data_IF_011246463517
#
_entry.id   IF_011246463517
#
_cell.length_a   1.000
_cell.length_b   1.000
_cell.length_c   1.000
_cell.angle_alpha   90.00
_cell.angle_beta   90.00
_cell.angle_gamma   90.00
#
_symmetry.space_group_name_H-M   'P 1'
#
loop_
_entity.id
_entity.type
_entity.pdbx_description
1 polymer ?
#
# COMPACT_ATOMS: atom_id res chain seq x y z
N UNK A 1 22.05 33.85 -27.29
CA UNK A 1 21.63 34.81 -25.94
C UNK A 1 20.48 33.68 -24.86
N UNK A 2 20.87 33.36 -23.82
CA UNK A 2 19.74 33.05 -23.25
C UNK A 2 18.65 34.28 -22.53
N UNK A 3 17.32 34.10 -23.47
CA UNK A 3 16.38 34.65 -22.59
C UNK A 3 16.00 34.50 -21.24
N UNK A 4 16.44 35.42 -20.36
CA UNK A 4 16.28 35.37 -18.66
C UNK A 4 14.83 35.42 -18.72
N UNK A 5 14.44 34.07 -17.87
CA UNK A 5 13.40 34.04 -17.59
C UNK A 5 12.65 35.00 -16.49
N UNK A 6 12.41 36.04 -16.86
CA UNK A 6 11.46 36.65 -15.66
C UNK A 6 10.14 35.96 -14.61
N UNK A 7 10.76 35.18 -14.05
CA UNK A 7 10.00 34.39 -13.06
C UNK A 7 9.16 35.32 -11.54
N UNK A 8 9.35 36.21 -12.31
CA UNK A 8 8.35 37.41 -11.27
C UNK A 8 7.13 37.59 -12.24
N UNK A 9 6.72 37.35 -13.64
CA UNK A 9 5.62 37.70 -14.37
C UNK A 9 4.67 36.10 -14.79
N UNK A 10 5.62 34.97 -13.91
CA UNK A 10 4.55 34.03 -13.37
C UNK A 10 3.63 34.51 -12.39
N UNK A 11 2.43 34.72 -13.31
CA UNK A 11 0.97 34.96 -12.55
C UNK A 11 0.78 33.57 -11.50
N UNK A 12 1.10 33.68 -10.57
CA UNK A 12 0.80 32.30 -9.25
C UNK A 12 -1.00 31.89 -9.77
N UNK A 13 -1.22 30.84 -9.97
CA UNK A 13 -2.39 30.25 -10.05
C UNK A 13 -3.31 30.78 -9.03
N UNK A 14 -4.82 31.20 -9.12
CA UNK A 14 -5.17 31.29 -8.03
C UNK A 14 -6.31 29.79 -7.59
N UNK A 15 -6.49 30.09 -6.68
CA UNK A 15 -7.00 28.79 -6.17
C UNK A 15 -6.09 27.74 -5.62
N UNK A 16 -6.66 26.89 -4.64
CA UNK A 16 -6.02 26.00 -3.98
C UNK A 16 -6.70 24.81 -5.06
N UNK A 17 -5.42 23.39 -5.16
CA UNK A 17 -5.36 22.92 -6.01
C UNK A 17 -6.27 21.54 -5.35
N UNK A 18 -7.58 21.83 -6.21
CA UNK A 18 -8.01 20.50 -6.46
C UNK A 18 -8.09 19.00 -5.83
N UNK A 19 -7.80 18.52 -5.18
CA UNK A 19 -7.05 17.41 -4.92
C UNK A 19 -8.14 16.38 -4.21
N UNK A 20 -7.80 15.57 -4.93
CA UNK A 20 -9.38 14.26 -4.77
C UNK A 20 -8.91 13.87 -3.18
N UNK A 21 -9.32 14.19 -2.08
CA UNK A 21 -10.26 13.84 -0.49
C UNK A 21 -9.81 12.42 -0.55
N UNK A 22 -10.28 11.58 -1.31
CA UNK A 22 -9.90 10.13 -1.55
C UNK A 22 -8.50 9.57 -2.02
N UNK A 23 -7.61 10.36 -2.41
CA UNK A 23 -6.49 10.16 -3.07
C UNK A 23 -5.31 10.34 -1.93
N UNK A 24 -5.85 11.18 -0.84
CA UNK A 24 -4.65 11.50 0.22
C UNK A 24 -4.75 9.88 1.09
N UNK A 25 -3.73 9.73 1.42
CA UNK A 25 -3.20 9.23 2.60
C UNK A 25 -3.11 9.56 3.63
N UNK A 26 -4.06 8.57 4.73
CA UNK A 26 -4.10 9.04 6.01
C UNK A 26 -3.37 8.35 6.69
N UNK A 27 -2.19 8.84 8.05
CA UNK A 27 -1.42 8.07 8.77
C UNK A 27 -2.55 7.58 10.05
N UNK A 28 -1.89 6.18 10.08
CA UNK A 28 -3.03 5.36 11.48
C UNK A 28 -1.77 5.05 11.99
N UNK A 29 -1.47 4.94 13.35
CA UNK A 29 -1.18 4.23 14.18
C UNK A 29 -1.36 3.35 15.56
N UNK A 30 -0.58 2.30 14.92
CA UNK A 30 -1.42 0.80 15.95
C UNK A 30 -0.07 0.48 16.41
N UNK A 31 -0.66 0.01 18.08
CA UNK A 31 0.26 -0.93 18.44
C UNK A 31 0.18 -2.18 18.16
N UNK A 32 1.47 -2.90 18.14
CA UNK A 32 1.91 -4.35 17.59
C UNK A 32 3.01 -4.87 18.27
N UNK A 33 2.47 -6.24 18.80
CA UNK A 33 4.12 -6.91 19.51
C UNK A 33 5.02 -6.74 18.51
N UNK A 34 6.42 -7.11 19.51
CA UNK A 34 7.83 -6.67 18.49
C UNK A 34 8.10 -8.18 17.68
N UNK A 35 7.23 -9.39 18.59
CA UNK A 35 7.62 -10.46 18.04
C UNK A 35 6.90 -10.36 16.22
N UNK A 36 5.40 -10.05 16.25
CA UNK A 36 4.76 -9.85 15.29
C UNK A 36 5.55 -8.67 13.94
N UNK A 37 6.05 -7.70 14.66
CA UNK A 37 6.28 -6.73 13.70
C UNK A 37 7.70 -7.43 12.96
N UNK A 38 8.80 -7.59 13.53
CA UNK A 38 9.77 -8.71 13.11
C UNK A 38 9.52 -9.62 12.08
N UNK A 39 8.48 -10.83 12.12
CA UNK A 39 7.75 -11.36 10.84
C UNK A 39 6.85 -10.74 10.08
N UNK A 40 6.31 -9.73 10.21
CA UNK A 40 6.24 -8.69 9.10
C UNK A 40 6.85 -8.17 8.43
N UNK A 41 8.56 -7.43 9.27
CA UNK A 41 9.47 -7.13 8.19
C UNK A 41 10.16 -8.02 7.57
N UNK A 42 10.39 -9.33 8.00
CA UNK A 42 10.93 -10.23 7.30
C UNK A 42 10.19 -10.75 6.11
N UNK A 43 8.37 -11.09 5.81
CA UNK A 43 8.06 -11.06 4.74
C UNK A 43 7.94 -9.97 4.17
N UNK A 44 7.63 -8.41 4.22
CA UNK A 44 8.28 -7.70 3.41
C UNK A 44 9.58 -7.06 2.86
N UNK A 45 10.40 -7.96 3.33
CA UNK A 45 12.30 -7.93 2.97
C UNK A 45 12.31 -9.02 1.19
N UNK A 46 10.87 -10.49 1.79
CA UNK A 46 11.05 -11.21 0.75
C UNK A 46 10.64 -10.55 -0.51
N UNK A 47 9.37 -9.78 0.10
CA UNK A 47 8.97 -9.53 -1.34
C UNK A 47 9.64 -8.41 -1.75
N UNK A 48 10.55 -7.74 -1.22
CA UNK A 48 11.33 -6.71 -1.84
C UNK A 48 11.02 -4.99 -2.02
N UNK A 49 9.48 -5.15 -0.65
CA UNK A 49 8.91 -4.23 -0.43
C UNK A 49 9.18 -3.32 0.67
N UNK A 50 9.37 -2.12 0.93
CA UNK A 50 8.88 -1.18 2.85
C UNK A 50 7.82 -2.08 3.50
N UNK A 51 8.00 -2.48 4.55
CA UNK A 51 7.30 -3.26 5.89
C UNK A 51 6.01 -2.21 6.02
N UNK A 52 6.33 -1.09 6.02
CA UNK A 52 4.49 0.01 5.51
C UNK A 52 3.95 -0.50 4.59
N UNK A 53 4.55 -0.58 3.53
CA UNK A 53 3.69 -0.49 2.42
C UNK A 53 3.11 -2.10 2.34
N UNK A 54 3.92 -3.05 3.01
CA UNK A 54 3.34 -4.86 2.98
C UNK A 54 2.19 -4.77 4.09
N UNK A 55 2.01 -3.56 5.31
CA UNK A 55 1.22 -3.75 6.09
C UNK A 55 -0.05 -2.75 5.33
N UNK A 56 -0.11 -1.89 4.42
CA UNK A 56 -1.18 -1.44 3.72
C UNK A 56 -1.84 -2.18 2.59
N UNK A 57 -1.07 -2.95 1.79
CA UNK A 57 -1.45 -4.29 1.07
C UNK A 57 -2.29 -5.31 1.89
N UNK A 58 -2.06 -5.67 2.97
CA UNK A 58 -2.67 -6.42 3.46
C UNK A 58 -3.62 -6.01 3.88
N UNK A 59 -4.33 -4.68 4.50
CA UNK A 59 -5.01 -4.03 4.99
C UNK A 59 -6.29 -3.30 3.60
N UNK A 60 -5.99 -3.13 2.52
CA UNK A 60 -7.09 -2.93 1.37
C UNK A 60 -6.96 -4.44 1.29
N UNK A 61 -6.24 -5.48 0.86
CA UNK A 61 -6.70 -6.87 0.13
C UNK A 61 -7.89 -7.43 1.66
N UNK A 62 -7.54 -7.01 2.29
CA UNK A 62 -8.29 -7.44 4.05
C UNK A 62 -9.99 -6.88 3.76
N UNK A 63 -9.91 -5.06 3.72
CA UNK A 63 -11.07 -4.58 3.10
C UNK A 63 -11.96 -4.80 1.75
N UNK A 64 -11.36 -5.28 1.27
CA UNK A 64 -11.68 -5.63 -0.46
C UNK A 64 -12.21 -7.03 -0.02
N UNK A 65 -12.06 -8.18 0.62
CA UNK A 65 -12.09 -9.06 0.86
C UNK A 65 -11.47 -10.58 -0.02
N UNK A 66 -10.25 -9.78 -0.86
CA UNK A 66 -9.65 -10.35 -1.69
C UNK A 66 -8.61 -10.79 -0.68
N UNK A 67 -8.31 -10.89 0.13
CA UNK A 67 -7.46 -11.73 1.41
C UNK A 67 -7.24 -12.96 1.44
N UNK A 68 -6.55 -13.66 0.23
CA UNK A 68 -6.44 -14.96 0.64
C UNK A 68 -5.72 -15.71 1.49
N UNK A 69 -6.32 -16.32 2.68
CA UNK A 69 -5.46 -17.01 3.80
C UNK A 69 -4.38 -18.23 2.94
N UNK A 70 -3.27 -18.40 3.56
CA UNK A 70 -2.31 -19.64 2.57
C UNK A 70 -3.51 -21.09 2.92
N UNK A 71 -3.81 -21.08 4.30
CA UNK A 71 -4.48 -21.99 4.91
C UNK A 71 -5.72 -22.58 3.69
N UNK A 72 -5.96 -21.66 3.25
CA UNK A 72 -7.39 -21.81 2.30
C UNK A 72 -7.04 -22.30 1.11
N UNK A 73 -5.27 -22.22 0.43
CA UNK A 73 -4.92 -22.51 -0.72
C UNK A 73 -4.94 -23.90 -0.94
N UNK A 74 -4.19 -24.48 0.68
CA UNK A 74 -4.03 -25.87 0.84
C UNK A 74 -5.15 -26.75 0.32
N UNK A 75 -6.08 -26.17 0.98
CA UNK A 75 -7.48 -27.17 1.43
C UNK A 75 -8.11 -26.94 0.01
N UNK A 76 -8.44 -26.13 -0.55
CA UNK A 76 -8.77 -25.42 -2.13
C UNK A 76 -7.80 -26.69 -3.11
N UNK A 77 -6.47 -27.17 -3.10
CA UNK A 77 -5.85 -27.40 -3.92
C UNK A 77 -5.87 -29.04 -3.78
N UNK A 78 -5.94 -29.76 -2.38
CA UNK A 78 -6.45 -30.83 -1.71
C UNK A 78 -7.90 -31.12 -2.21
N UNK A 79 -8.73 -30.32 -2.19
CA UNK A 79 -10.54 -30.80 -2.63
C UNK A 79 -10.43 -30.96 -4.11
N UNK A 80 -9.56 -29.95 -5.11
CA UNK A 80 -9.38 -30.08 -6.38
C UNK A 80 -8.91 -31.47 -7.04
N UNK A 81 -7.63 -31.76 -6.46
CA UNK A 81 -7.32 -33.15 -6.66
C UNK A 81 -7.72 -34.44 -6.10
N UNK A 82 -8.80 -34.19 -5.09
CA UNK A 82 -9.48 -35.43 -5.20
C UNK A 82 -10.97 -35.83 -6.05
N UNK A 83 -11.18 -34.47 -6.84
CA UNK A 83 -11.99 -34.46 -7.86
C UNK A 83 -11.95 -34.95 -9.09
N UNK A 84 -10.86 -35.62 -9.34
CA UNK A 84 -10.33 -35.84 -10.88
C UNK A 84 -10.03 -36.91 -10.76
#
# INVERSE_FOLDING_TARGET
MKKEYDLKKLKKRPGTIKVDKSATKTPISIRLDGADLATIREQAERLGIPYQTFVGSILHQFAKGDLVEWRTVDVLKKLKASGE
#
